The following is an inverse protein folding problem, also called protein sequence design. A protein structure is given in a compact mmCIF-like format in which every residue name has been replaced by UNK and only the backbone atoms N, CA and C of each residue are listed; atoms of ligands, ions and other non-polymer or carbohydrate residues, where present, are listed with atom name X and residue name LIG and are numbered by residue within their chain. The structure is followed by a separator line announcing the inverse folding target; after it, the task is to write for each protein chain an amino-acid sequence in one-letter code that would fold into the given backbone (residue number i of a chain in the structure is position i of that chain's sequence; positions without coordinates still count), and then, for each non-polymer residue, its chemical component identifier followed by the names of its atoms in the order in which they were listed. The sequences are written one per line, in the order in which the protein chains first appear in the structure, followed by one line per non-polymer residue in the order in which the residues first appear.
data_IF_788780365921
#
_entry.id   IF_788780365921
#
_cell.length_a   1.000
_cell.length_b   1.000
_cell.length_c   1.000
_cell.angle_alpha   90.00
_cell.angle_beta   90.00
_cell.angle_gamma   90.00
#
_symmetry.space_group_name_H-M   'P 1'
#
loop_
_entity.id
_entity.type
_entity.pdbx_description
1 polymer ?
#
# COMPACT_ATOMS: atom_id res chain seq x y z
N UNK A 1 35.03 0.50 -10.58
CA UNK A 1 35.20 1.87 -11.52
C UNK A 1 34.09 1.35 -12.83
N UNK A 2 32.60 1.65 -11.93
CA UNK A 2 31.38 1.07 -13.15
C UNK A 2 30.36 2.54 -12.67
N UNK A 3 30.18 3.54 -12.34
CA UNK A 3 29.31 4.84 -12.57
C UNK A 3 28.94 4.67 -14.06
N UNK A 4 27.85 3.94 -14.30
CA UNK A 4 26.79 3.90 -15.86
C UNK A 4 26.33 5.46 -15.51
N UNK A 5 26.43 6.32 -15.82
CA UNK A 5 25.96 7.80 -16.02
C UNK A 5 24.28 7.92 -16.40
N UNK A 6 23.75 7.23 -16.97
CA UNK A 6 22.56 6.96 -17.74
C UNK A 6 21.74 6.74 -16.22
N UNK A 7 22.46 5.51 -15.54
CA UNK A 7 21.62 4.96 -14.36
C UNK A 7 21.39 5.87 -13.57
N UNK A 8 22.32 7.45 -12.82
CA UNK A 8 22.61 8.29 -11.87
C UNK A 8 21.39 9.24 -12.53
N UNK A 9 21.11 10.00 -13.65
CA UNK A 9 20.13 10.75 -14.00
C UNK A 9 18.98 10.30 -13.79
N UNK A 10 18.41 8.99 -14.29
CA UNK A 10 17.29 8.17 -14.28
C UNK A 10 16.98 8.25 -12.46
N UNK A 11 17.75 8.00 -11.45
CA UNK A 11 17.30 8.10 -10.02
C UNK A 11 17.55 9.27 -9.62
N UNK A 12 18.42 10.54 -9.99
CA UNK A 12 18.04 11.76 -9.79
C UNK A 12 16.42 12.34 -9.84
N UNK A 13 16.19 11.64 -11.55
CA UNK A 13 14.90 12.67 -11.48
C UNK A 13 13.95 11.58 -10.80
N UNK A 14 14.41 10.66 -10.63
CA UNK A 14 12.97 9.58 -9.76
C UNK A 14 12.65 10.45 -8.06
N UNK A 15 14.05 10.76 -7.96
CA UNK A 15 14.20 11.52 -6.45
C UNK A 15 13.45 12.74 -6.70
N UNK A 16 13.71 13.34 -7.58
CA UNK A 16 12.95 15.03 -7.61
C UNK A 16 11.64 14.59 -8.22
N UNK A 17 11.22 13.76 -8.50
CA UNK A 17 9.93 12.99 -9.01
C UNK A 17 8.85 13.32 -7.60
N UNK A 18 9.17 12.22 -6.69
CA UNK A 18 9.17 11.48 -5.47
C UNK A 18 9.08 12.74 -4.43
N UNK A 19 10.04 13.28 -4.16
CA UNK A 19 10.02 14.84 -3.23
C UNK A 19 8.67 16.21 -4.05
N UNK A 20 8.40 15.94 -5.35
CA UNK A 20 7.11 17.35 -5.64
C UNK A 20 5.94 16.42 -5.21
N UNK A 21 6.11 15.13 -5.18
CA UNK A 21 4.37 14.35 -5.07
C UNK A 21 4.78 14.46 -3.06
N UNK A 22 5.48 14.00 -2.15
CA UNK A 22 5.67 14.12 -1.34
C UNK A 22 4.95 15.24 -0.56
N UNK A 23 5.69 16.55 -1.15
CA UNK A 23 5.30 17.63 -0.44
C UNK A 23 3.86 18.68 -1.22
N UNK A 24 3.38 17.72 -2.13
CA UNK A 24 2.23 18.71 -3.12
C UNK A 24 2.74 19.61 -3.95
N UNK A 25 4.08 19.57 -4.27
CA UNK A 25 4.40 20.87 -5.37
C UNK A 25 3.96 20.38 -7.08
N UNK A 26 3.24 21.62 -7.56
CA UNK A 26 3.51 21.76 -8.98
C UNK A 26 4.41 21.12 -9.77
N UNK A 27 3.98 19.44 -10.93
CA UNK A 27 5.20 19.15 -11.61
C UNK A 27 5.31 20.07 -12.45
N UNK A 28 4.77 21.61 -12.73
CA UNK A 28 5.02 22.39 -13.93
C UNK A 28 6.71 22.84 -13.17
N UNK A 29 6.81 22.82 -11.96
CA UNK A 29 8.00 23.63 -11.03
C UNK A 29 9.66 22.80 -11.65
N UNK A 30 9.25 21.84 -12.43
CA UNK A 30 10.56 21.15 -13.09
C UNK A 30 10.71 21.80 -14.34
N UNK A 31 10.04 22.81 -14.90
CA UNK A 31 9.75 23.32 -16.06
C UNK A 31 11.36 24.19 -15.89
N UNK A 32 10.71 24.98 -14.58
CA UNK A 32 12.02 26.11 -14.50
C UNK A 32 13.52 25.26 -13.73
N UNK A 33 12.84 24.56 -12.69
CA UNK A 33 13.79 23.81 -11.82
C UNK A 33 14.93 23.34 -12.42
N UNK A 34 14.65 22.63 -13.66
CA UNK A 34 15.77 21.87 -14.66
C UNK A 34 16.53 22.28 -15.09
N UNK A 35 16.36 23.48 -15.99
CA UNK A 35 17.68 24.96 -16.20
C UNK A 35 18.12 25.25 -15.04
N UNK A 36 17.02 25.51 -14.14
CA UNK A 36 18.40 26.30 -12.71
C UNK A 36 19.39 25.12 -12.36
N UNK A 37 18.76 23.91 -12.06
CA UNK A 37 19.97 23.01 -11.61
C UNK A 37 21.33 22.98 -12.69
N UNK A 38 20.69 23.15 -14.15
CA UNK A 38 21.56 22.95 -14.35
C UNK A 38 22.72 24.33 -14.67
N UNK A 39 22.50 25.30 -14.37
CA UNK A 39 22.88 26.70 -14.24
C UNK A 39 23.95 26.68 -12.78
N UNK A 40 22.90 25.94 -11.69
CA UNK A 40 23.92 25.88 -10.06
C UNK A 40 24.82 25.15 -9.95
N UNK A 41 24.63 23.91 -11.00
CA UNK A 41 25.62 22.53 -11.00
C UNK A 41 26.37 22.67 -12.51
N UNK A 42 27.08 23.56 -12.99
CA UNK A 42 27.41 23.32 -14.39
C UNK A 42 28.59 22.39 -14.41
N UNK A 43 28.99 22.00 -13.50
CA UNK A 43 30.10 20.76 -13.19
C UNK A 43 29.53 19.23 -13.32
N UNK A 44 28.49 19.27 -12.82
CA UNK A 44 28.01 17.68 -12.26
C UNK A 44 27.65 17.03 -13.89
N UNK A 45 27.87 16.38 -14.16
CA UNK A 45 27.50 15.67 -15.25
C UNK A 45 25.45 14.89 -15.29
N UNK A 46 26.06 14.70 -14.10
CA UNK A 46 24.09 14.25 -13.43
C UNK A 46 22.99 15.36 -13.73
N UNK A 47 23.21 16.43 -13.20
CA UNK A 47 22.38 17.52 -13.60
C UNK A 47 22.72 18.09 -15.02
N UNK A 48 23.35 18.05 -15.69
CA UNK A 48 23.45 18.36 -16.94
C UNK A 48 22.85 17.56 -17.90
N UNK A 49 22.72 15.86 -17.92
CA UNK A 49 21.85 15.12 -18.55
C UNK A 49 20.38 15.09 -17.45
N UNK A 50 20.17 16.18 -16.76
CA UNK A 50 18.65 16.16 -16.04
C UNK A 50 17.71 16.85 -17.24
N UNK A 51 16.97 15.85 -17.54
CA UNK A 51 16.00 15.63 -19.05
C UNK A 51 14.25 15.67 -18.05
N UNK A 52 14.31 16.34 -16.89
CA UNK A 52 12.86 16.40 -16.16
C UNK A 52 12.35 17.76 -16.41
N UNK A 53 10.83 17.24 -16.73
CA UNK A 53 10.00 18.11 -17.25
C UNK A 53 8.60 17.80 -16.86
N UNK A 54 7.51 18.50 -16.64
CA UNK A 54 5.97 18.44 -15.92
C UNK A 54 5.82 17.07 -16.40
N UNK A 55 5.42 16.55 -18.02
CA UNK A 55 4.93 15.65 -18.56
C UNK A 55 5.99 14.26 -17.96
N UNK A 56 7.12 14.28 -18.29
CA UNK A 56 8.02 13.28 -17.69
C UNK A 56 7.78 13.10 -15.95
N UNK A 57 8.01 13.97 -14.96
CA UNK A 57 7.49 13.74 -13.78
C UNK A 57 6.20 13.13 -13.48
N UNK A 58 5.17 13.68 -14.04
CA UNK A 58 4.42 12.98 -13.83
C UNK A 58 3.93 11.50 -14.54
N UNK A 59 4.72 11.19 -15.68
CA UNK A 59 5.09 9.89 -16.22
C UNK A 59 5.57 8.87 -14.89
N UNK A 60 6.40 9.47 -14.58
CA UNK A 60 7.24 8.82 -13.46
C UNK A 60 6.70 8.36 -12.33
N UNK A 61 5.89 9.77 -11.70
CA UNK A 61 4.74 9.22 -10.39
C UNK A 61 4.16 8.51 -10.55
N UNK A 62 3.51 8.14 -11.95
CA UNK A 62 2.08 7.19 -12.43
C UNK A 62 2.49 6.01 -12.70
N UNK A 63 3.73 5.87 -13.29
CA UNK A 63 4.43 4.31 -13.83
C UNK A 63 5.36 3.77 -12.85
N UNK A 64 6.08 4.12 -11.86
CA UNK A 64 7.33 3.61 -10.80
C UNK A 64 6.35 4.06 -9.27
N UNK A 65 6.69 5.28 -8.89
CA UNK A 65 6.11 5.49 -7.39
C UNK A 65 4.33 5.06 -7.03
N UNK A 66 3.80 5.31 -7.70
CA UNK A 66 2.11 4.59 -7.66
C UNK A 66 1.79 3.35 -7.69
N UNK A 67 2.44 2.84 -8.59
CA UNK A 67 2.72 1.09 -8.77
C UNK A 67 3.06 0.52 -7.67
N UNK A 68 4.35 0.91 -7.21
CA UNK A 68 4.96 0.43 -6.11
C UNK A 68 4.29 0.84 -4.82
N UNK A 69 3.09 2.22 -4.72
CA UNK A 69 2.28 2.39 -3.54
C UNK A 69 1.27 1.55 -3.52
N UNK A 70 1.03 1.09 -4.76
CA UNK A 70 -0.54 0.26 -5.27
C UNK A 70 -0.27 -1.21 -4.77
N UNK A 71 0.79 -1.68 -5.05
CA UNK A 71 1.29 -3.01 -4.38
C UNK A 71 1.39 -2.98 -2.78
N UNK A 72 1.90 -2.00 -2.21
CA UNK A 72 1.81 -2.00 -0.83
C UNK A 72 0.96 -2.09 -0.24
N UNK A 73 -0.40 -0.96 -0.79
CA UNK A 73 -1.44 -1.26 -0.43
C UNK A 73 -2.53 -2.12 -0.12
N UNK A 74 -2.42 -2.59 -1.60
CA UNK A 74 -2.96 -3.98 -1.39
C UNK A 74 -2.85 -5.05 -0.79
N UNK A 75 -1.70 -5.01 -0.36
CA UNK A 75 -1.04 -6.45 0.38
C UNK A 75 -1.19 -6.01 1.91
N UNK A 76 -1.37 -4.50 2.09
CA UNK A 76 -2.26 -3.81 3.64
C UNK A 76 -3.25 -4.74 3.81
N UNK A 77 -4.17 -3.98 2.53
CA UNK A 77 -5.85 -4.51 2.85
C UNK A 77 -6.55 -5.45 2.67
N UNK A 78 -5.00 -6.64 1.86
CA UNK A 78 -5.12 -7.79 1.26
C UNK A 78 -5.70 -9.03 2.70
N UNK A 79 -3.65 -8.35 3.06
CA UNK A 79 -3.78 -9.14 4.06
C UNK A 79 -4.68 -9.18 5.64
N UNK A 80 -5.23 -8.05 5.73
CA UNK A 80 -5.98 -7.51 6.78
C UNK A 80 -7.11 -8.12 6.58
N UNK A 81 -7.81 -8.59 4.93
CA UNK A 81 -9.06 -9.03 5.06
C UNK A 81 -8.78 -10.51 5.02
N UNK A 82 -7.78 -11.08 4.79
CA UNK A 82 -6.91 -12.35 5.48
C UNK A 82 -7.27 -12.54 6.85
N UNK A 83 -7.13 -11.41 7.83
CA UNK A 83 -6.66 -11.61 8.82
C UNK A 83 -7.99 -11.97 9.64
N UNK A 84 -8.70 -10.79 9.53
CA UNK A 84 -10.27 -11.13 10.03
C UNK A 84 -11.23 -12.27 9.59
N UNK A 85 -10.92 -12.94 8.14
CA UNK A 85 -11.81 -13.71 7.67
C UNK A 85 -11.08 -15.38 8.49
N UNK A 86 -9.95 -15.18 9.08
CA UNK A 86 -9.38 -16.35 9.93
C UNK A 86 -9.91 -16.05 11.49
N UNK A 87 -10.60 -15.24 11.38
CA UNK A 87 -10.39 -14.72 12.92
C UNK A 87 -12.54 -14.79 13.24
N UNK A 88 -13.08 -14.51 12.42
CA UNK A 88 -14.67 -14.90 11.82
C UNK A 88 -14.55 -16.77 11.92
N UNK A 89 -13.36 -17.50 11.09
CA UNK A 89 -14.08 -18.56 11.34
C UNK A 89 -13.35 -19.67 12.43
N UNK A 90 -12.79 -19.17 13.13
CA UNK A 90 -12.17 -19.68 14.10
C UNK A 90 -13.32 -19.74 15.27
N UNK A 91 -14.33 -18.79 15.64
CA UNK A 91 -15.05 -18.59 16.70
C UNK A 91 -16.37 -19.49 16.07
N UNK A 92 -16.23 -20.46 15.36
CA UNK A 92 -17.62 -21.47 15.03
C UNK A 92 -17.71 -22.58 15.77
N UNK A 93 -16.78 -23.09 16.43
CA UNK A 93 -16.57 -24.83 17.34
C UNK A 93 -17.37 -24.17 18.42
N UNK A 94 -18.02 -23.31 19.05
CA UNK A 94 -17.94 -23.27 20.56
C UNK A 94 -19.13 -22.60 21.19
N UNK A 95 -20.36 -23.36 20.56
CA UNK A 95 -21.67 -22.47 20.87
C UNK A 95 -23.02 -23.39 20.10
N UNK A 96 -22.08 -25.19 19.79
CA UNK A 96 -23.26 -26.13 20.20
C UNK A 96 -23.89 -26.51 20.82
N UNK A 97 -23.11 -27.15 21.77
CA UNK A 97 -23.31 -28.47 22.67
C UNK A 97 -23.96 -27.77 24.41
N UNK A 98 -24.12 -26.90 24.64
CA UNK A 98 -24.52 -26.50 25.52
C UNK A 98 -25.96 -26.20 25.41
N UNK A 99 -26.55 -25.95 24.75
CA UNK A 99 -28.10 -25.53 24.50
C UNK A 99 -28.56 -26.90 24.37
N UNK A 100 -27.79 -27.66 23.39
CA UNK A 100 -28.95 -29.07 23.01
C UNK A 100 -28.59 -29.99 24.44
N UNK A 101 -27.99 -29.73 25.36
CA UNK A 101 -27.95 -30.28 26.88
C UNK A 101 -29.36 -30.23 27.52
N UNK A 102 -29.29 -28.69 27.19
CA UNK A 102 -30.32 -28.08 28.33
C UNK A 102 -31.72 -28.96 27.90
N UNK A 103 -32.40 -29.21 26.62
CA UNK A 103 -33.26 -29.25 26.13
C UNK A 103 -33.69 -30.81 26.08
N UNK A 104 -32.62 -31.81 26.36
CA UNK A 104 -32.89 -33.11 26.78
C UNK A 104 -33.33 -32.92 28.54
N UNK A 105 -32.71 -31.89 28.93
CA UNK A 105 -32.89 -32.32 30.46
C UNK A 105 -34.37 -31.58 31.18
N UNK A 106 -35.13 -30.59 30.17
CA UNK A 106 -36.32 -29.93 30.18
C UNK A 106 -37.46 -31.26 30.13
N UNK A 107 -37.35 -32.21 28.39
CA UNK A 107 -38.43 -33.17 28.29
C UNK A 107 -38.12 -34.30 29.40
N UNK A 108 -36.82 -34.67 29.65
CA UNK A 108 -37.11 -35.71 30.51
C UNK A 108 -37.63 -35.41 31.81
N UNK A 109 -37.91 -34.23 32.63
CA UNK A 109 -38.52 -34.27 33.92
C UNK A 109 -39.67 -33.80 33.54
N UNK A 110 -39.89 -33.44 32.47
CA UNK A 110 -41.61 -33.31 32.00
C UNK A 110 -42.34 -34.35 31.89
N UNK A 111 -42.10 -35.94 31.55
CA UNK A 111 -42.36 -37.01 31.30
C UNK A 111 -42.60 -37.59 32.57
N UNK A 112 -42.18 -37.24 33.34
CA UNK A 112 -42.21 -38.22 35.06
C UNK A 112 -43.29 -37.37 35.83
N UNK A 113 -44.01 -36.18 35.50
CA UNK A 113 -45.13 -36.07 36.59
C UNK A 113 -46.89 -36.15 35.80
N UNK A 114 -46.68 -37.20 34.94
CA UNK A 114 -47.91 -37.43 34.51
C UNK A 114 -48.14 -39.27 34.94
N UNK A 115 -48.77 -39.27 35.89
CA UNK A 115 -49.52 -40.27 36.62
C UNK A 115 -49.51 -40.11 38.05
N UNK A 116 -50.88 -39.56 37.65
CA UNK A 116 -51.74 -40.28 39.11
C UNK A 116 -53.39 -39.75 38.50
#
# INVERSE_FOLDING_TARGET
MFDNPIAAGKKAETKLAGLLATNNLPFSLMDVLTPLCKDIFPDSKIAQELALQRTKATQIVRKSIAVSYKEAFYDTIGARQALESRLTAGSGTIRRDSVARRERDYESNQSSHGVR
#
